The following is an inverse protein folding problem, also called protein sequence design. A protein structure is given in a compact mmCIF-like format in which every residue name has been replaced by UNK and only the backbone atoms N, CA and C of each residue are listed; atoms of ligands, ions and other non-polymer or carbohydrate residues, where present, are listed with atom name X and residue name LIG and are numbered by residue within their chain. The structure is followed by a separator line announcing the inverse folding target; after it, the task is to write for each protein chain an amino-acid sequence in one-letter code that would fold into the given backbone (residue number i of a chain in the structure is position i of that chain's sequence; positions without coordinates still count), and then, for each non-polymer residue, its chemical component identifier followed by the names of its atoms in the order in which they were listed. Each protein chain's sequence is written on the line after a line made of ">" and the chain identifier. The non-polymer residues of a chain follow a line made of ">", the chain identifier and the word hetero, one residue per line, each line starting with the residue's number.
data_IF_289934087786
#
_entry.id   IF_289934087786
#
_cell.length_a   1.000
_cell.length_b   1.000
_cell.length_c   1.000
_cell.angle_alpha   90.00
_cell.angle_beta   90.00
_cell.angle_gamma   90.00
#
_symmetry.space_group_name_H-M   'P 1'
#
loop_
_entity.id
_entity.type
_entity.pdbx_description
1 polymer ?
#
# COMPACT_ATOMS: atom_id res chain seq x y z
N UNK A 1 -11.75 -14.09 -9.01
CA UNK A 1 -10.91 -13.01 -8.47
C UNK A 1 -10.19 -12.58 -9.56
N UNK A 2 -10.85 -11.27 -10.50
CA UNK A 2 -9.92 -10.88 -11.46
C UNK A 2 -8.18 -10.62 -11.44
N UNK A 3 -7.75 -10.22 -12.07
CA UNK A 3 -5.98 -9.88 -12.33
C UNK A 3 -5.96 -7.98 -11.59
N UNK A 4 -6.83 -7.71 -11.80
CA UNK A 4 -6.69 -6.47 -11.03
C UNK A 4 -6.60 -6.43 -9.58
N UNK A 5 -8.20 -7.29 -8.80
CA UNK A 5 -7.73 -8.13 -7.18
C UNK A 5 -6.78 -8.24 -7.17
N UNK A 6 -5.96 -9.47 -8.07
CA UNK A 6 -5.08 -10.17 -7.11
C UNK A 6 -3.44 -8.90 -7.67
N UNK A 7 -3.47 -8.05 -8.36
CA UNK A 7 -2.72 -7.15 -7.87
C UNK A 7 -2.88 -6.30 -6.66
N UNK A 8 -3.91 -5.59 -6.91
CA UNK A 8 -4.57 -5.01 -5.50
C UNK A 8 -3.47 -5.93 -4.19
N UNK A 9 -3.99 -6.79 -4.26
CA UNK A 9 -3.90 -7.84 -3.27
C UNK A 9 -2.55 -8.34 -2.69
N UNK A 10 -1.52 -8.08 -4.02
CA UNK A 10 0.02 -8.31 -3.90
C UNK A 10 0.41 -7.48 -3.16
N UNK A 11 0.35 -5.72 -4.21
CA UNK A 11 0.64 -4.50 -3.18
C UNK A 11 0.42 -4.27 -1.65
N UNK A 12 -0.70 -4.78 -1.31
CA UNK A 12 -1.27 -4.53 -0.14
C UNK A 12 -0.15 -5.65 0.96
N UNK A 13 0.30 -6.73 0.22
CA UNK A 13 0.83 -7.63 0.66
C UNK A 13 2.16 -6.91 0.98
N UNK A 14 2.89 -6.15 -0.07
CA UNK A 14 4.11 -5.33 0.40
C UNK A 14 4.28 -4.17 1.10
N UNK A 15 3.07 -3.80 1.15
CA UNK A 15 2.96 -2.34 1.79
C UNK A 15 2.84 -2.99 3.19
N UNK A 16 2.47 -4.78 3.72
CA UNK A 16 2.67 -5.05 5.48
C UNK A 16 4.03 -4.44 5.53
N UNK A 17 5.03 -5.82 4.34
CA UNK A 17 6.05 -5.83 4.30
C UNK A 17 7.21 -4.59 4.35
N UNK A 18 6.91 -3.48 3.47
CA UNK A 18 7.72 -2.37 4.03
C UNK A 18 7.28 -1.40 4.97
N UNK A 19 5.84 -1.73 5.38
CA UNK A 19 5.88 -0.85 6.83
C UNK A 19 5.92 -1.30 7.92
N UNK A 20 6.69 -2.79 8.54
CA UNK A 20 7.62 -3.67 9.58
C UNK A 20 8.62 -3.39 9.63
N UNK A 21 9.46 -3.23 8.07
CA UNK A 21 11.21 -2.64 8.00
C UNK A 21 10.64 -1.08 8.61
N UNK A 22 9.95 -0.41 8.12
CA UNK A 22 9.93 1.07 8.84
C UNK A 22 9.47 1.35 10.01
N UNK A 23 8.85 0.22 10.94
CA UNK A 23 8.36 0.22 12.35
C UNK A 23 9.70 -0.43 13.10
N UNK A 24 10.75 -0.71 12.27
CA UNK A 24 11.69 -1.97 13.52
C UNK A 24 13.37 -0.76 12.97
N UNK A 25 12.88 0.37 12.21
CA UNK A 25 13.88 1.48 12.37
C UNK A 25 13.05 2.94 11.43
N UNK A 26 12.88 4.11 12.59
CA UNK A 26 12.43 4.98 11.56
C UNK A 26 13.04 5.96 10.53
N UNK A 27 13.24 5.12 9.21
CA UNK A 27 14.02 5.35 8.46
C UNK A 27 13.54 5.83 7.17
N UNK A 28 13.96 6.88 6.46
CA UNK A 28 12.92 8.05 5.41
C UNK A 28 12.70 7.09 4.36
N UNK A 29 13.40 5.76 4.26
CA UNK A 29 13.20 4.94 2.67
C UNK A 29 12.47 4.20 2.85
N UNK A 30 12.07 3.36 3.95
CA UNK A 30 10.88 2.47 4.04
C UNK A 30 9.94 3.34 4.21
N UNK A 31 9.98 4.14 4.65
CA UNK A 31 8.42 5.34 4.69
C UNK A 31 8.28 5.38 3.29
N UNK A 32 9.38 6.26 2.39
CA UNK A 32 8.63 6.27 0.77
C UNK A 32 8.23 5.19 0.27
N UNK A 33 8.93 3.93 0.32
CA UNK A 33 8.45 2.80 0.12
C UNK A 33 6.91 2.70 0.17
N UNK A 34 6.71 2.96 1.41
CA UNK A 34 4.76 2.51 1.85
C UNK A 34 4.36 3.69 0.96
N UNK A 35 4.82 4.97 1.11
CA UNK A 35 3.90 5.87 0.42
C UNK A 35 3.91 5.72 -1.05
N UNK A 36 4.67 4.87 -1.61
CA UNK A 36 4.37 5.00 -3.02
C UNK A 36 3.35 3.81 -3.41
N UNK A 37 3.71 2.62 -2.92
CA UNK A 37 2.61 1.36 -2.70
C UNK A 37 1.13 1.68 -2.22
N UNK A 38 1.28 3.10 -0.97
CA UNK A 38 -0.23 3.17 -0.64
C UNK A 38 -0.76 4.12 -1.94
N UNK A 39 -0.19 4.63 -2.77
CA UNK A 39 -0.43 5.53 -3.67
C UNK A 39 -0.69 4.71 -5.23
N UNK A 40 -0.10 3.97 -5.54
CA UNK A 40 -0.57 2.83 -6.19
C UNK A 40 -1.77 1.83 -5.76
N UNK A 41 -2.28 1.42 -4.81
CA UNK A 41 -3.28 0.57 -4.68
C UNK A 41 -4.57 1.43 -4.48
N UNK A 42 -3.98 3.15 -4.15
CA UNK A 42 -5.29 3.87 -3.87
C UNK A 42 -5.75 3.98 -5.47
N UNK A 43 -4.93 4.46 -6.27
CA UNK A 43 -5.23 4.33 -8.01
C UNK A 43 -6.23 3.34 -8.74
N UNK A 44 -5.55 1.78 -8.34
CA UNK A 44 -6.13 0.67 -8.67
C UNK A 44 -7.52 0.81 -8.06
N UNK A 45 -7.64 1.03 -6.65
CA UNK A 45 -8.89 0.26 -6.33
C UNK A 45 -9.99 1.51 -6.13
N UNK A 46 -9.58 3.24 -6.58
CA UNK A 46 -10.31 3.76 -7.31
C UNK A 46 -11.13 3.29 -8.91
N UNK A 47 -9.77 3.17 -9.71
CA UNK A 47 -10.47 2.50 -10.91
C UNK A 47 -11.31 1.06 -11.28
N UNK A 48 -11.37 0.38 -10.06
CA UNK A 48 -11.81 -0.95 -9.30
C UNK A 48 -12.82 -0.75 -9.20
N UNK A 49 -12.73 0.65 -8.36
CA UNK A 49 -14.31 0.43 -7.15
C UNK A 49 -14.88 1.70 -6.98
N UNK A 50 -14.04 2.68 -7.18
CA UNK A 50 -14.22 4.13 -7.22
C UNK A 50 -14.51 4.82 -5.67
N UNK A 51 -13.62 4.20 -4.68
CA UNK A 51 -13.14 4.18 -3.70
C UNK A 51 -11.55 4.42 -3.88
N UNK A 52 -11.26 5.56 -2.61
CA UNK A 52 -9.50 5.04 -2.15
C UNK A 52 -9.71 4.02 -0.68
N UNK A 53 -8.58 3.87 -0.42
CA UNK A 53 -9.14 3.08 0.96
C UNK A 53 -8.12 3.04 1.78
N UNK A 54 -7.10 3.49 1.58
CA UNK A 54 -5.37 3.76 2.51
C UNK A 54 -5.37 5.16 2.24
N UNK A 55 -5.06 5.43 4.16
CA UNK A 55 -4.00 6.26 4.31
C UNK A 55 -2.89 5.71 5.00
N UNK A 56 -1.84 6.10 5.27
CA UNK A 56 -0.97 5.76 5.78
C UNK A 56 -0.86 5.53 6.95
N UNK A 57 -1.49 6.56 7.74
CA UNK A 57 -2.24 6.61 9.26
C UNK A 57 -3.36 5.60 9.63
N UNK A 58 -3.37 4.84 8.59
CA UNK A 58 -3.93 3.46 9.16
C UNK A 58 -3.29 1.78 8.68
N UNK A 59 -2.36 2.12 8.45
CA UNK A 59 -1.27 1.25 8.14
C UNK A 59 -0.18 0.84 9.39
N UNK A 60 0.26 1.99 10.31
CA UNK A 60 0.63 2.25 11.26
C UNK A 60 0.26 2.14 12.75
#
# INVERSE_FOLDING_TARGET
>A
MNELENSINFLKEQLIAAGEKWKGGMDVEPMRDCLAIVEAINVLEERAFGRMITTIAYIL
#
